data_IF_607760415493
#
_entry.id   IF_607760415493
#
_cell.length_a   1.000
_cell.length_b   1.000
_cell.length_c   1.000
_cell.angle_alpha   90.00
_cell.angle_beta   90.00
_cell.angle_gamma   90.00
#
_symmetry.space_group_name_H-M   'P 1'
#
loop_
_entity.id
_entity.type
_entity.pdbx_description
1 polymer ?
#
# COMPACT_ATOMS: atom_id res chain seq x y z
N UNK A 1 -21.98 20.12 1.22
CA UNK A 1 -20.97 20.62 1.13
C UNK A 1 -19.63 19.91 0.67
N UNK A 2 -18.83 19.73 -0.04
CA UNK A 2 -18.23 19.10 -0.67
C UNK A 2 -16.98 19.60 -0.06
N UNK A 3 -15.97 19.16 0.63
CA UNK A 3 -14.94 19.74 1.39
C UNK A 3 -13.87 19.38 0.19
N UNK A 4 -13.37 19.99 -1.15
CA UNK A 4 -12.10 19.92 -1.84
C UNK A 4 -12.10 18.07 -1.98
N UNK A 5 -13.23 17.52 -2.55
CA UNK A 5 -13.24 16.68 -3.10
C UNK A 5 -13.54 15.15 -2.00
N UNK A 6 -12.67 15.69 -0.77
CA UNK A 6 -13.50 14.31 0.53
C UNK A 6 -15.11 14.10 0.57
N UNK A 7 -15.50 13.15 1.25
CA UNK A 7 -17.41 12.89 1.89
C UNK A 7 -16.76 12.99 3.29
N UNK A 8 -18.20 13.25 3.78
CA UNK A 8 -18.10 13.28 5.53
C UNK A 8 -17.81 12.10 5.88
N UNK A 9 -17.94 11.20 5.12
CA UNK A 9 -17.48 9.33 6.16
C UNK A 9 -15.93 9.31 5.73
N UNK A 10 -15.23 9.74 4.94
CA UNK A 10 -13.65 9.85 4.94
C UNK A 10 -13.19 10.88 5.67
N UNK A 11 -14.11 12.22 6.21
CA UNK A 11 -13.69 13.36 7.09
C UNK A 11 -13.17 12.52 8.43
N UNK A 12 -14.66 11.79 8.71
CA UNK A 12 -14.42 10.62 10.22
C UNK A 12 -13.26 10.29 10.20
N UNK A 13 -12.70 9.60 9.14
CA UNK A 13 -11.75 8.97 9.55
C UNK A 13 -10.58 9.36 9.74
N UNK A 14 -10.42 10.95 9.43
CA UNK A 14 -9.00 11.51 10.19
C UNK A 14 -8.79 12.49 11.35
N UNK A 15 -10.01 11.65 11.87
CA UNK A 15 -9.91 12.47 13.39
C UNK A 15 -11.84 13.60 13.71
N UNK A 16 -12.46 13.68 12.29
CA UNK A 16 -14.22 14.70 12.92
C UNK A 16 -13.84 15.92 12.00
N UNK A 17 -15.23 16.52 12.10
CA UNK A 17 -15.59 17.73 11.12
C UNK A 17 -14.11 18.52 11.51
N UNK A 18 -13.91 19.01 12.60
CA UNK A 18 -13.19 19.90 12.87
C UNK A 18 -11.57 20.12 13.08
N UNK A 19 -11.00 18.86 13.40
CA UNK A 19 -9.71 18.60 13.17
C UNK A 19 -9.31 18.73 11.70
N UNK A 20 -10.46 17.99 11.05
CA UNK A 20 -10.33 17.82 9.32
C UNK A 20 -9.30 19.01 8.42
N UNK A 21 -10.38 20.06 8.77
CA UNK A 21 -9.62 21.11 7.73
C UNK A 21 -8.31 21.56 7.73
N UNK A 22 -8.03 21.32 9.13
CA UNK A 22 -6.38 21.69 9.66
C UNK A 22 -6.00 20.72 9.34
N UNK A 23 -6.10 19.46 9.77
CA UNK A 23 -4.79 18.56 9.71
C UNK A 23 -4.94 17.97 7.82
N UNK A 24 -6.07 18.38 7.36
CA UNK A 24 -6.17 18.21 5.67
C UNK A 24 -5.07 19.52 5.19
N UNK A 25 -5.53 20.73 5.72
CA UNK A 25 -4.75 21.79 5.04
C UNK A 25 -3.12 22.00 5.38
N UNK A 26 -2.74 21.31 6.68
CA UNK A 26 -1.26 21.45 7.07
C UNK A 26 -0.81 19.55 5.97
N UNK A 27 -1.82 19.03 6.12
CA UNK A 27 -0.63 17.50 5.19
C UNK A 27 -1.14 17.78 3.67
N UNK A 28 -2.20 18.39 3.27
CA UNK A 28 -1.92 18.86 1.53
C UNK A 28 -1.02 20.49 1.59
N UNK A 29 -1.44 21.32 2.31
CA UNK A 29 -0.04 22.24 2.09
C UNK A 29 1.34 21.76 2.32
N UNK A 30 1.88 20.92 3.04
CA UNK A 30 2.98 20.44 3.36
C UNK A 30 3.34 19.43 2.18
N UNK A 31 2.31 18.65 1.41
CA UNK A 31 2.48 17.26 0.46
C UNK A 31 2.61 18.06 -0.78
N UNK A 32 1.97 19.26 -1.09
CA UNK A 32 1.58 19.53 -2.61
C UNK A 32 2.93 21.06 -2.54
N UNK A 33 3.03 21.39 -1.01
CA UNK A 33 4.87 22.15 -1.47
C UNK A 33 5.78 21.00 -1.80
N UNK A 34 5.75 20.21 -1.35
CA UNK A 34 7.35 19.11 -1.47
C UNK A 34 6.74 18.08 -2.12
N UNK A 35 6.93 18.43 -3.64
CA UNK A 35 7.34 17.17 -4.64
C UNK A 35 6.50 15.63 -4.32
N UNK A 36 5.22 15.53 -3.75
CA UNK A 36 4.73 14.54 -4.01
C UNK A 36 4.09 14.08 -4.98
N UNK A 37 4.86 13.36 -6.16
CA UNK A 37 4.36 13.23 -7.08
C UNK A 37 4.28 12.18 -7.43
N UNK A 38 2.13 11.57 -7.16
CA UNK A 38 2.10 10.13 -6.66
C UNK A 38 1.42 9.34 -8.12
N UNK A 39 2.37 8.09 -8.15
CA UNK A 39 1.75 7.00 -9.18
C UNK A 39 0.98 6.13 -8.08
N UNK A 40 0.03 5.43 -9.16
CA UNK A 40 -0.25 3.45 -8.00
C UNK A 40 1.09 3.04 -7.89
N UNK A 41 0.90 1.89 -6.94
CA UNK A 41 2.24 1.25 -6.55
C UNK A 41 2.48 0.06 -7.20
N UNK A 42 1.77 0.17 -8.31
CA UNK A 42 2.34 -1.09 -8.97
C UNK A 42 3.10 -0.27 -10.46
N UNK A 43 2.56 1.00 -10.40
CA UNK A 43 3.91 1.61 -11.13
C UNK A 43 5.15 2.13 -10.83
N UNK A 44 5.23 2.07 -9.22
CA UNK A 44 5.94 2.35 -8.24
C UNK A 44 7.07 1.10 -7.92
N UNK A 45 6.50 0.18 -8.18
CA UNK A 45 7.39 -1.11 -7.60
C UNK A 45 7.50 -1.98 -8.99
N UNK A 46 8.43 -2.76 -9.16
CA UNK A 46 8.59 -3.85 -10.08
C UNK A 46 8.46 -5.30 -9.18
N UNK A 47 8.54 -6.48 -10.12
CA UNK A 47 8.72 -7.98 -9.89
C UNK A 47 10.40 -8.08 -9.80
N UNK A 48 10.76 -8.34 -9.26
CA UNK A 48 12.32 -8.76 -8.84
C UNK A 48 12.58 -10.35 -8.52
N UNK A 49 13.61 -10.55 -8.93
CA UNK A 49 14.34 -11.41 -8.18
C UNK A 49 14.47 -11.84 -7.01
N UNK A 50 15.05 -12.47 -6.06
CA UNK A 50 15.03 -12.34 -4.66
C UNK A 50 16.69 -11.40 -4.56
N UNK A 51 18.24 -11.62 -5.07
CA UNK A 51 18.90 -11.78 -5.03
C UNK A 51 19.37 -9.94 -5.98
N UNK A 52 18.05 -9.35 -6.50
CA UNK A 52 18.07 -8.18 -6.34
C UNK A 52 17.55 -6.95 -5.15
N UNK A 53 17.24 -7.56 -4.37
CA UNK A 53 16.58 -6.72 -2.90
C UNK A 53 18.55 -6.99 -2.20
N UNK A 54 18.08 -5.90 -1.06
CA UNK A 54 19.80 -5.63 -0.76
C UNK A 54 19.21 -7.13 0.84
N UNK A 55 20.57 -7.70 1.19
CA UNK A 55 20.36 -8.76 2.13
C UNK A 55 20.00 -8.43 3.23
N UNK A 56 19.30 -7.10 4.01
CA UNK A 56 18.63 -6.62 4.75
C UNK A 56 17.32 -6.77 4.38
N UNK A 57 17.07 -6.46 3.62
CA UNK A 57 15.76 -6.65 3.21
C UNK A 57 14.86 -8.03 2.92
N UNK A 58 15.85 -9.27 2.38
CA UNK A 58 15.60 -10.15 2.45
C UNK A 58 15.10 -11.07 3.59
N UNK A 59 16.38 -10.62 4.68
CA UNK A 59 16.35 -11.43 6.19
C UNK A 59 15.25 -10.84 6.64
N UNK A 60 14.77 -9.10 6.57
CA UNK A 60 13.63 -8.81 7.34
C UNK A 60 11.98 -9.28 6.61
N UNK A 61 12.39 -9.67 5.54
CA UNK A 61 11.21 -10.18 4.60
C UNK A 61 10.74 -11.86 5.12
N UNK A 62 12.03 -12.38 5.52
CA UNK A 62 12.27 -14.07 5.39
C UNK A 62 11.13 -14.32 6.68
N UNK A 63 11.37 -14.13 7.72
CA UNK A 63 9.93 -14.81 8.71
C UNK A 63 8.81 -14.32 8.18
N UNK A 64 7.91 -13.77 7.72
CA UNK A 64 6.77 -13.35 6.88
C UNK A 64 6.69 -14.49 5.51
N UNK A 65 8.20 -14.38 5.09
CA UNK A 65 7.65 -15.01 3.59
C UNK A 65 7.07 -17.09 4.67
N UNK A 66 8.35 -17.05 5.08
CA UNK A 66 7.94 -18.38 5.59
C UNK A 66 6.58 -18.42 6.70
N UNK A 67 6.24 -17.23 7.63
CA UNK A 67 5.17 -17.69 8.21
C UNK A 67 3.26 -17.68 6.81
N UNK A 68 3.93 -17.33 5.71
CA UNK A 68 2.75 -17.31 4.94
C UNK A 68 2.98 -18.85 3.96
N UNK A 69 3.95 -19.31 4.29
CA UNK A 69 3.98 -20.74 3.26
C UNK A 69 3.76 -21.79 4.27
N UNK A 70 3.79 -21.47 5.50
CA UNK A 70 3.13 -22.88 6.67
C UNK A 70 1.46 -22.18 6.70
N UNK A 71 1.40 -20.88 6.23
CA UNK A 71 -0.61 -20.36 5.97
C UNK A 71 -0.88 -21.18 5.13
N UNK A 72 -0.25 -21.79 4.04
CA UNK A 72 -0.88 -22.12 2.90
C UNK A 72 -0.73 -21.54 2.09
N UNK A 73 -0.41 -20.27 1.92
CA UNK A 73 -0.01 -19.57 0.49
C UNK A 73 0.79 -20.61 -0.43
N UNK A 74 0.68 -19.96 -1.64
CA UNK A 74 1.55 -20.67 -2.55
C UNK A 74 3.22 -19.71 -2.46
N UNK A 75 4.20 -19.93 -3.15
CA UNK A 75 5.37 -19.21 -3.33
C UNK A 75 4.79 -18.24 -4.51
N UNK A 76 5.14 -16.62 -3.89
CA UNK A 76 4.74 -15.52 -4.32
C UNK A 76 6.03 -14.44 -5.15
N UNK A 77 5.67 -14.18 -4.99
CA UNK A 77 7.06 -12.76 -6.21
C UNK A 77 7.50 -11.45 -5.12
N UNK A 78 8.48 -11.45 -5.06
CA UNK A 78 9.54 -10.07 -4.57
C UNK A 78 9.27 -8.92 -5.74
N UNK A 79 8.78 -7.73 -5.19
CA UNK A 79 9.22 -6.82 -5.38
C UNK A 79 10.18 -5.53 -4.97
N UNK A 80 10.59 -4.59 -6.10
CA UNK A 80 11.52 -3.78 -5.47
C UNK A 80 11.10 -2.42 -5.83
N UNK A 81 10.85 -1.35 -5.43
CA UNK A 81 10.70 0.45 -5.82
C UNK A 81 11.50 0.80 -6.47
N UNK A 82 10.76 0.85 -8.22
CA UNK A 82 11.87 1.60 -8.53
C UNK A 82 11.99 3.43 -8.98
N UNK A 83 10.92 3.75 -8.40
CA UNK A 83 10.32 5.05 -7.79
C UNK A 83 9.99 5.28 -6.41
N UNK A 84 10.42 5.25 -5.32
CA UNK A 84 10.73 6.07 -4.11
C UNK A 84 10.90 7.30 -4.14
N UNK A 85 9.52 7.94 -3.91
CA UNK A 85 9.90 9.60 -4.10
C UNK A 85 9.76 10.00 -2.38
N UNK A 86 9.85 9.13 -1.60
CA UNK A 86 10.26 9.41 0.07
C UNK A 86 11.78 8.98 0.35
N UNK A 87 12.84 10.98 0.90
CA UNK A 87 13.91 10.96 0.64
C UNK A 87 14.31 10.25 2.39
N UNK A 88 13.77 9.74 3.25
CA UNK A 88 13.57 9.03 4.23
C UNK A 88 14.19 7.19 4.10
N UNK A 89 13.44 6.84 3.38
CA UNK A 89 13.24 5.23 2.43
C UNK A 89 14.89 5.56 2.40
N UNK A 90 15.71 4.43 2.35
CA UNK A 90 17.14 3.80 1.76
C UNK A 90 17.38 3.09 1.36
N UNK A 91 16.40 1.87 1.57
CA UNK A 91 15.93 0.52 1.20
C UNK A 91 14.52 0.16 1.65
N UNK A 92 14.22 -0.66 0.30
CA UNK A 92 12.64 -1.11 0.52
C UNK A 92 12.56 -2.75 -0.47
N UNK A 93 11.67 -3.60 -0.27
CA UNK A 93 11.15 -4.30 -0.59
C UNK A 93 10.00 -5.12 -0.32
N UNK A 94 9.22 -6.06 -1.10
CA UNK A 94 7.67 -6.30 -0.57
C UNK A 94 8.01 -7.92 -1.25
N UNK A 95 7.04 -8.44 -0.77
CA UNK A 95 6.48 -9.40 -0.87
C UNK A 95 5.33 -10.35 -1.22
N UNK A 96 4.70 -10.66 -2.16
CA UNK A 96 3.47 -10.91 -3.16
C UNK A 96 2.64 -12.08 -2.99
N UNK A 97 2.44 -13.40 -2.43
CA UNK A 97 1.58 -14.26 -2.13
C UNK A 97 -0.14 -14.52 -2.66
N UNK A 98 -0.07 -15.51 -2.85
CA UNK A 98 -1.51 -16.05 -3.46
C UNK A 98 -2.26 -17.30 -2.42
N UNK A 99 -2.82 -17.26 -2.02
CA UNK A 99 -3.23 -18.49 -1.25
C UNK A 99 -3.39 -19.54 -1.89
N UNK A 100 -3.01 -20.93 -1.78
CA UNK A 100 -3.43 -21.99 -2.37
C UNK A 100 -4.85 -22.44 -3.28
N UNK A 101 -5.54 -21.86 -2.32
CA UNK A 101 -7.41 -21.56 -2.83
C UNK A 101 -7.18 -20.47 -4.07
N UNK A 102 -6.78 -19.45 -4.19
CA UNK A 102 -6.94 -18.78 -5.63
C UNK A 102 -7.43 -17.74 -4.51
N UNK A 103 -7.69 -17.38 -3.53
CA UNK A 103 -9.05 -15.99 -3.22
C UNK A 103 -8.47 -15.19 -2.40
N UNK A 104 -7.35 -15.53 -1.70
CA UNK A 104 -6.95 -14.36 -0.31
C UNK A 104 -5.20 -14.31 -1.06
N UNK A 105 -5.34 -13.01 -0.87
CA UNK A 105 -3.36 -12.53 -0.98
C UNK A 105 -3.03 -12.02 -0.08
N UNK A 106 -1.54 -11.92 0.44
CA UNK A 106 -1.25 -11.62 1.43
C UNK A 106 0.18 -10.17 0.85
N UNK A 107 0.51 -9.44 1.22
CA UNK A 107 1.61 -7.99 0.95
C UNK A 107 2.51 -7.98 2.10
N UNK A 108 3.57 -8.17 2.12
CA UNK A 108 4.38 -7.86 2.82
C UNK A 108 5.16 -6.77 2.85
N UNK A 109 5.56 -5.61 3.05
CA UNK A 109 6.57 -5.00 3.14
C UNK A 109 7.15 -4.27 3.70
N UNK A 110 8.52 -4.45 3.47
CA UNK A 110 9.99 -4.12 4.60
C UNK A 110 10.45 -3.04 3.83
N UNK A 111 10.77 -2.25 4.86
CA UNK A 111 11.34 -0.23 4.40
C UNK A 111 12.37 -0.33 5.72
N UNK A 112 13.28 0.52 5.26
CA UNK A 112 14.56 0.64 6.23
C UNK A 112 14.22 2.15 5.57
N UNK A 113 14.10 2.99 7.06
CA UNK A 113 13.84 4.56 6.73
C UNK A 113 14.86 5.19 7.87
N UNK A 114 15.43 5.96 7.05
CA UNK A 114 16.78 6.84 7.57
C UNK A 114 15.93 8.19 8.67
N UNK A 115 15.83 8.24 9.91
CA UNK A 115 15.83 9.42 10.60
C UNK A 115 16.79 9.95 11.12
N UNK A 116 16.70 11.59 10.33
CA UNK A 116 18.19 12.49 10.88
C UNK A 116 16.97 13.59 11.88
N UNK A 117 17.96 13.87 12.87
CA UNK A 117 17.75 14.38 14.02
C UNK A 117 18.86 15.34 14.70
N UNK A 118 19.10 16.74 13.79
CA UNK A 118 20.42 17.36 14.19
C UNK A 118 21.08 16.28 13.45
N UNK A 119 22.30 16.20 14.78
CA UNK A 119 23.93 15.53 13.93
C UNK A 119 23.16 13.65 13.91
N UNK A 120 22.11 13.41 14.46
CA UNK A 120 22.01 11.75 15.29
C UNK A 120 21.19 11.59 14.03
N UNK A 121 21.75 10.43 13.56
CA UNK A 121 21.50 9.73 11.95
C UNK A 121 20.74 8.57 12.88
N UNK A 122 20.07 7.65 12.36
CA UNK A 122 19.18 6.73 12.81
C UNK A 122 18.19 5.60 12.12
N UNK A 123 18.43 4.53 11.92
CA UNK A 123 17.89 3.84 10.51
C UNK A 123 17.03 2.74 11.29
N UNK A 124 15.88 3.03 10.86
CA UNK A 124 14.62 1.79 11.58
C UNK A 124 13.91 0.83 10.25
N UNK A 125 13.82 -0.36 10.72
CA UNK A 125 13.10 -0.99 10.05
C UNK A 125 11.64 -1.02 10.08
N UNK A 126 10.94 -0.88 9.24
CA UNK A 126 9.21 -0.95 9.08
C UNK A 126 8.83 -1.80 8.57
N UNK A 127 8.04 -2.90 9.20
CA UNK A 127 7.38 -4.08 8.37
C UNK A 127 5.80 -3.07 8.35
N UNK A 128 5.05 -3.39 7.12
CA UNK A 128 3.94 -3.32 6.74
C UNK A 128 3.55 -4.53 6.27
N UNK A 129 1.77 -4.91 7.01
CA UNK A 129 1.42 -6.40 6.73
C UNK A 129 0.12 -5.97 5.92
N UNK A 130 -0.44 -6.61 4.87
CA UNK A 130 -1.76 -6.44 4.17
C UNK A 130 -1.81 -7.43 3.77
N UNK A 131 -3.70 -7.97 3.91
CA UNK A 131 -4.04 -8.74 3.35
C UNK A 131 -5.27 -8.75 2.74
N UNK A 132 -6.03 -9.35 1.53
CA UNK A 132 -6.86 -8.80 1.00
C UNK A 132 -7.65 -9.85 0.15
N UNK A 133 -8.98 -10.00 0.12
CA UNK A 133 -9.88 -10.79 -0.76
C UNK A 133 -10.37 -9.69 -2.12
N UNK A 134 -10.53 -9.66 -3.06
CA UNK A 134 -10.75 -9.55 -3.91
C UNK A 134 -12.06 -10.08 -4.44
N UNK A 135 -13.41 -9.04 -4.88
CA UNK A 135 -14.81 -9.52 -4.88
C UNK A 135 -15.00 -9.70 -6.27
N UNK A 136 -16.07 -10.38 -7.10
CA UNK A 136 -16.61 -10.49 -8.47
C UNK A 136 -16.68 -8.89 -9.00
N UNK A 137 -17.49 -7.81 -8.53
CA UNK A 137 -17.58 -6.71 -8.67
C UNK A 137 -17.24 -6.08 -8.67
N UNK A 138 -15.14 -6.31 -8.20
CA UNK A 138 -14.56 -5.53 -8.57
C UNK A 138 -13.97 -4.45 -7.00
N UNK A 139 -15.23 -5.16 -6.07
CA UNK A 139 -14.36 -4.33 -4.87
C UNK A 139 -13.33 -5.14 -4.00
N UNK A 140 -12.73 -4.46 -3.25
CA UNK A 140 -11.65 -5.24 -2.10
C UNK A 140 -11.88 -4.91 -0.70
N UNK A 141 -11.68 -6.57 0.19
CA UNK A 141 -11.91 -6.09 1.34
C UNK A 141 -9.91 -6.29 1.77
N UNK A 142 -9.68 -5.23 2.53
CA UNK A 142 -7.94 -5.30 3.19
C UNK A 142 -8.04 -5.27 4.21
N UNK A 143 -7.07 -6.11 4.84
CA UNK A 143 -6.79 -6.01 6.50
C UNK A 143 -5.22 -5.95 6.69
N UNK A 144 -5.52 -4.95 7.15
CA UNK A 144 -3.71 -3.83 7.36
C UNK A 144 -3.31 -3.86 8.96
N UNK A 145 -1.90 -4.06 8.92
CA UNK A 145 -1.23 -3.08 10.50
C UNK A 145 -0.94 -1.85 10.25
N UNK A 146 -0.69 -1.11 9.20
CA UNK A 146 -0.15 -0.42 9.15
C UNK A 146 -1.09 0.93 8.75
N UNK A 147 -1.08 2.47 8.02
CA UNK A 147 -1.82 3.15 7.94
C UNK A 147 -1.43 3.21 6.55
N UNK A 148 -3.32 2.90 6.37
CA UNK A 148 -3.10 3.32 4.35
C UNK A 148 -3.58 5.37 4.69
N UNK A 149 -3.09 5.82 3.56
CA UNK A 149 -2.70 7.45 3.96
C UNK A 149 -4.49 7.96 3.19
N UNK A 150 -4.81 7.06 2.33
CA UNK A 150 -5.77 8.11 1.48
C UNK A 150 -7.08 6.87 1.39
N UNK A 151 -8.09 7.53 0.27
CA UNK A 151 -9.78 6.69 0.35
C UNK A 151 -9.77 5.80 -0.86
N UNK A 152 -10.23 4.88 -0.80
CA UNK A 152 -9.94 3.51 -2.19
C UNK A 152 -11.01 3.94 -2.96
N UNK A 153 -11.65 5.54 -2.98
CA UNK A 153 -12.45 5.86 -4.07
C UNK A 153 -13.39 5.36 -3.74
N UNK A 154 -13.77 4.33 -2.75
CA UNK A 154 -14.91 3.48 -2.31
C UNK A 154 -14.95 1.94 -2.86
N UNK A 155 -14.19 1.71 -3.71
CA UNK A 155 -13.92 0.50 -4.20
C UNK A 155 -13.32 -0.66 -3.06
N UNK A 156 -12.19 -0.20 -1.99
CA UNK A 156 -12.02 -1.33 -0.86
C UNK A 156 -12.59 -0.88 0.58
N UNK A 157 -13.05 -1.99 1.26
CA UNK A 157 -12.96 -1.78 2.45
C UNK A 157 -12.14 -2.01 3.44
N UNK A 158 -11.32 -1.31 4.27
CA UNK A 158 -10.30 -0.97 4.83
C UNK A 158 -10.27 -1.45 6.17
N UNK A 159 -9.83 -2.64 6.76
CA UNK A 159 -10.18 -2.97 8.26
C UNK A 159 -8.85 -2.80 8.63
N UNK A 160 -7.87 -2.20 10.07
CA UNK A 160 -7.13 -1.58 10.07
C UNK A 160 -6.98 -1.78 11.61
N UNK A 161 -5.99 -3.28 12.09
CA UNK A 161 -5.37 -3.57 13.21
C UNK A 161 -3.64 -3.36 13.61
N UNK A 162 -3.99 -2.08 13.79
CA UNK A 162 -2.50 -1.18 14.12
C UNK A 162 -2.01 -2.74 14.83
N UNK A 163 -0.37 -2.75 14.21
CA UNK A 163 0.27 -3.54 15.50
C UNK A 163 0.18 -5.26 14.97
N UNK A 164 -0.84 -5.57 14.42
CA UNK A 164 -1.11 -7.09 14.45
C UNK A 164 -0.24 -7.54 14.03
N UNK A 165 -0.01 -9.33 14.48
CA UNK A 165 0.61 -9.97 13.44
C UNK A 165 0.18 -10.19 12.14
N UNK A 166 0.60 -11.11 11.31
CA UNK A 166 0.27 -11.10 10.07
C UNK A 166 -1.17 -12.63 10.30
N UNK A 167 -0.71 -13.38 11.06
CA UNK A 167 -2.06 -14.39 11.59
C UNK A 167 -2.82 -13.70 12.13
N UNK A 168 -2.82 -13.14 12.87
CA UNK A 168 -4.00 -12.08 13.34
C UNK A 168 -4.96 -11.25 12.18
N UNK A 169 -4.05 -10.90 11.08
CA UNK A 169 -4.54 -10.29 9.77
C UNK A 169 -5.30 -11.36 9.09
N UNK A 170 -4.49 -12.42 9.09
CA UNK A 170 -5.43 -13.62 7.89
C UNK A 170 -6.60 -14.26 9.09
N UNK A 171 -6.52 -14.29 9.96
CA UNK A 171 -8.08 -14.97 10.46
C UNK A 171 -9.01 -13.79 10.65
N UNK A 172 -8.91 -12.50 10.60
CA UNK A 172 -9.34 -11.16 10.54
C UNK A 172 -10.18 -11.48 9.00
N UNK A 173 -9.28 -11.75 8.04
CA UNK A 173 -9.80 -11.78 6.35
C UNK A 173 -10.26 -12.98 6.32
N UNK A 174 -9.90 -13.93 6.79
CA UNK A 174 -11.32 -15.20 6.73
C UNK A 174 -12.73 -15.05 7.22
N UNK A 175 -12.70 -14.59 8.60
CA UNK A 175 -13.65 -14.25 8.81
C UNK A 175 -15.01 -13.05 8.18
N UNK A 176 -13.93 -11.94 7.65
CA UNK A 176 -14.76 -10.87 6.53
C UNK A 176 -15.26 -12.02 5.02
N UNK A 177 -14.19 -13.00 4.81
CA UNK A 177 -14.80 -13.91 3.46
C UNK A 177 -15.77 -14.64 3.86
N UNK A 178 -15.96 -15.57 4.78
CA UNK A 178 -16.88 -16.13 5.50
C UNK A 178 -18.20 -15.36 5.67
N UNK A 179 -18.18 -14.34 6.05
CA UNK A 179 -19.35 -13.08 6.43
C UNK A 179 -19.74 -12.37 5.00
N UNK A 180 -18.84 -12.17 4.12
CA UNK A 180 -18.91 -11.70 2.88
C UNK A 180 -20.45 -12.03 2.30
N UNK A 181 -21.17 -11.03 1.86
CA UNK A 181 -22.25 -11.75 0.99
C UNK A 181 -22.31 -11.31 -0.59
N UNK A 182 -20.93 -10.71 -0.90
CA UNK A 182 -20.35 -10.61 -2.14
C UNK A 182 -19.40 -12.17 -2.16
N UNK A 183 -19.81 -12.11 -3.28
CA UNK A 183 -19.10 -13.35 -4.15
C UNK A 183 -17.73 -12.90 -4.30
N UNK A 184 -16.38 -13.85 -3.77
CA UNK A 184 -15.48 -13.64 -4.02
C UNK A 184 -14.51 -14.55 -4.95
N UNK A 185 -13.81 -13.33 -5.73
CA UNK A 185 -13.38 -13.88 -6.99
C UNK A 185 -11.77 -14.67 -6.69
N UNK A 186 -12.08 -15.80 -7.72
CA UNK A 186 -11.13 -17.03 -7.49
C UNK A 186 -9.89 -16.55 -8.65
N UNK A 187 -8.56 -16.75 -8.68
CA UNK A 187 -7.55 -16.57 -9.20
C UNK A 187 -6.93 -17.69 -9.38
N UNK A 188 -6.46 -17.67 -10.39
CA UNK A 188 -5.79 -19.17 -11.06
C UNK A 188 -4.18 -18.96 -10.58
N UNK A 189 -3.76 -17.70 -10.85
CA UNK A 189 -2.10 -17.21 -9.98
C UNK A 189 -1.68 -16.14 -9.52
N UNK A 190 -0.87 -15.66 -9.07
CA UNK A 190 -0.40 -13.82 -8.37
C UNK A 190 -0.59 -13.08 -10.02
N UNK A 191 -0.40 -13.28 -10.77
CA UNK A 191 -0.56 -12.69 -12.42
C UNK A 191 -1.74 -11.88 -12.35
N UNK A 192 -2.84 -13.14 -12.13
CA UNK A 192 -4.50 -12.78 -12.80
C UNK A 192 -4.99 -11.63 -11.09
N UNK A 193 -4.15 -12.29 -10.30
CA UNK A 193 -5.18 -11.58 -8.92
C UNK A 193 -4.02 -9.82 -9.14
N UNK A 194 -2.74 -9.94 -9.36
CA UNK A 194 -2.14 -8.77 -9.40
C UNK A 194 -2.90 -7.70 -10.40
N UNK A 195 -3.07 -7.83 -11.50
CA UNK A 195 -3.38 -7.79 -12.94
C UNK A 195 -5.47 -7.06 -12.31
N UNK A 196 -5.78 -7.83 -11.72
CA UNK A 196 -7.05 -7.23 -11.11
C UNK A 196 -6.97 -6.47 -10.03
N UNK A 197 -6.20 -6.48 -8.80
CA UNK A 197 -5.51 -5.51 -7.87
C UNK A 197 -5.17 -4.36 -8.22
N UNK A 198 -4.96 -4.44 -9.72
CA UNK A 198 -3.85 -2.92 -10.04
C UNK A 198 -5.22 -2.12 -11.23
N UNK A 199 -6.67 -2.73 -11.29
CA UNK A 199 -7.40 -1.78 -11.72
C UNK A 199 -8.06 -1.40 -10.94
N UNK A 200 -8.17 -1.92 -9.73
CA UNK A 200 -8.52 -1.41 -8.29
C UNK A 200 -8.10 -0.13 -8.08
N UNK A 201 -6.91 -0.19 -7.84
CA UNK A 201 -5.45 0.77 -7.93
C UNK A 201 -5.49 2.13 -8.73
N UNK A 202 -6.10 1.79 -9.92
CA UNK A 202 -6.08 2.30 -11.22
C UNK A 202 -7.50 3.36 -10.97
N UNK A 203 -8.42 2.77 -10.49
CA UNK A 203 -9.47 3.06 -10.64
C UNK A 203 -10.05 3.87 -9.43
N UNK A 204 -8.74 4.08 -8.36
CA UNK A 204 -9.13 4.56 -6.96
C UNK A 204 -8.14 5.94 -7.18
N UNK A 205 -7.31 5.63 -8.09
CA UNK A 205 -6.25 6.61 -8.04
C UNK A 205 -6.83 7.77 -9.35
N UNK A 206 -7.28 7.21 -10.13
CA UNK A 206 -8.35 8.64 -10.91
C UNK A 206 -8.88 8.97 -10.02
N UNK A 207 -10.13 8.43 -9.23
CA UNK A 207 -10.94 9.08 -8.54
C UNK A 207 -10.81 9.73 -7.77
N UNK A 208 -9.28 10.05 -7.11
CA UNK A 208 -8.51 10.44 -6.95
C UNK A 208 -8.26 11.88 -7.06
N UNK A 209 -7.63 11.89 -8.40
CA UNK A 209 -7.16 12.59 -9.73
C UNK A 209 -8.38 13.58 -10.23
N UNK A 210 -10.09 13.33 -10.39
CA UNK A 210 -10.95 13.91 -10.46
C UNK A 210 -11.53 14.74 -9.65
N UNK A 211 -11.02 13.62 -8.12
CA UNK A 211 -11.72 15.00 -7.15
C UNK A 211 -10.33 16.07 -6.11
N UNK A 212 -9.83 16.34 -7.42
CA UNK A 212 -8.75 17.60 -6.80
C UNK A 212 -7.66 16.68 -5.27
N UNK A 213 -7.40 15.39 -4.87
CA UNK A 213 -6.73 15.01 -4.42
C UNK A 213 -5.11 14.95 -4.49
N UNK A 214 -5.04 14.70 -5.94
CA UNK A 214 -3.84 14.46 -6.40
C UNK A 214 -3.68 15.44 -7.95
N UNK A 215 -2.17 15.74 -8.22
CA UNK A 215 -2.24 16.05 -9.47
C UNK A 215 -1.30 14.83 -10.33
N UNK A 216 -1.85 15.49 -11.32
CA UNK A 216 -1.21 14.22 -12.25
C UNK A 216 0.65 14.27 -12.27
N UNK A 217 1.53 13.89 -12.09
CA UNK A 217 3.25 14.14 -12.68
C UNK A 217 2.92 14.69 -14.18
N UNK A 218 3.32 15.38 -14.73
CA UNK A 218 3.92 15.92 -15.65
C UNK A 218 5.13 15.28 -16.51
N UNK A 219 5.18 14.37 -17.06
CA UNK A 219 6.30 14.12 -17.90
C UNK A 219 7.48 14.84 -17.54
N UNK A 220 7.36 16.09 -17.82
CA UNK A 220 9.30 16.62 -18.27
C UNK A 220 9.32 17.26 -16.39
N UNK A 221 8.09 16.79 -16.11
CA UNK A 221 8.39 16.91 -14.04
C UNK A 221 8.95 15.27 -13.65
N UNK A 222 8.49 14.61 -14.27
CA UNK A 222 9.06 13.26 -13.74
C UNK A 222 10.90 13.00 -14.13
N UNK A 223 11.12 13.18 -15.05
CA UNK A 223 12.81 13.34 -15.38
C UNK A 223 13.40 14.25 -14.33
N UNK A 224 12.92 15.40 -13.92
CA UNK A 224 13.65 15.84 -13.42
C UNK A 224 13.64 15.62 -11.85
N UNK A 225 12.41 14.76 -11.76
CA UNK A 225 12.34 14.36 -9.75
C UNK A 225 13.31 13.08 -9.91
N UNK A 226 13.45 11.98 -11.34
CA UNK A 226 14.15 11.20 -10.95
C UNK A 226 15.81 11.25 -11.06
N UNK A 227 16.15 13.01 -11.48
CA UNK A 227 17.48 12.85 -11.72
C UNK A 227 17.90 13.94 -10.27
N UNK A 228 17.28 14.38 -9.65
CA UNK A 228 17.65 14.81 -8.34
C UNK A 228 17.87 13.89 -6.85
N UNK A 229 17.21 12.71 -7.39
CA UNK A 229 17.45 11.58 -6.49
C UNK A 229 18.68 10.71 -6.53
N UNK A 230 19.72 11.07 -7.67
CA UNK A 230 20.76 10.58 -8.05
C UNK A 230 21.61 10.59 -7.98
N UNK A 231 21.68 12.11 -7.38
CA UNK A 231 23.01 13.24 -6.43
C UNK A 231 22.89 13.44 -4.74
#
# INVERSE_FOLDING_TARGET
MNFGGLTLAECWRFGGLLAFPIALGLKLRRKATDNCNWLPAHEAERDCAPEELSLETREGLAPYVEELSRSGFQPGRYRKAVRCFIPSIVDSGAYVALHAEGVRAAFVACCYTRIVRGEYRHEREVVSLSTEVLTTDGHAVVVLNHKNYLDSGGLSRVIRLRGAPLARLLRRLEREQRNSVRAVRRFRDIGEFSAASHQIEDAAWESRIARGLYQRVAPEEESRILTRMTV
#
